data_IF_624882985671
#
_entry.id   IF_624882985671
#
_cell.length_a   1.000
_cell.length_b   1.000
_cell.length_c   1.000
_cell.angle_alpha   90.00
_cell.angle_beta   90.00
_cell.angle_gamma   90.00
#
_symmetry.space_group_name_H-M   'P 1'
#
loop_
_entity.id
_entity.type
_entity.pdbx_description
1 polymer ?
#
# COMPACT_ATOMS: atom_id res chain seq x y z
N UNK A 1 44.61 -16.10 22.84
CA UNK A 1 43.67 -16.74 21.74
C UNK A 1 44.14 -16.33 20.92
N UNK A 2 43.50 -17.54 20.16
CA UNK A 2 44.03 -17.86 18.90
C UNK A 2 43.48 -17.06 17.44
N UNK A 3 44.28 -16.85 16.41
CA UNK A 3 43.22 -16.18 14.97
C UNK A 3 42.21 -16.71 15.07
N UNK A 4 42.00 -18.06 14.64
CA UNK A 4 40.05 -19.09 14.85
C UNK A 4 39.54 -18.16 15.36
N UNK A 5 40.28 -18.73 16.86
CA UNK A 5 39.18 -18.16 18.20
C UNK A 5 38.23 -16.66 17.68
N UNK A 6 38.90 -15.98 17.73
CA UNK A 6 38.39 -14.29 17.37
C UNK A 6 37.94 -14.54 15.77
N UNK A 7 38.21 -15.08 14.92
CA UNK A 7 37.32 -15.25 13.81
C UNK A 7 35.63 -15.96 14.02
N UNK A 8 35.95 -16.99 14.79
CA UNK A 8 34.69 -17.72 15.19
C UNK A 8 33.81 -16.98 15.80
N UNK A 9 34.45 -16.34 17.08
CA UNK A 9 33.38 -15.26 17.84
C UNK A 9 33.10 -14.38 17.44
N UNK A 10 33.40 -13.41 16.29
CA UNK A 10 32.90 -12.28 15.70
C UNK A 10 31.76 -13.20 14.16
N UNK A 11 32.19 -14.11 13.61
CA UNK A 11 30.94 -14.82 12.80
C UNK A 11 29.81 -15.44 13.63
N UNK A 12 29.82 -15.85 14.89
CA UNK A 12 28.62 -16.23 15.87
C UNK A 12 28.07 -14.74 16.50
N UNK A 13 28.87 -13.79 17.08
CA UNK A 13 28.11 -12.59 17.07
C UNK A 13 27.40 -12.05 16.03
N UNK A 14 27.82 -11.97 14.80
CA UNK A 14 27.28 -11.09 13.90
C UNK A 14 26.24 -12.20 13.45
N UNK A 15 25.99 -13.58 13.38
CA UNK A 15 24.96 -14.54 13.22
C UNK A 15 23.65 -14.23 14.09
N UNK A 16 24.20 -14.17 15.55
CA UNK A 16 23.63 -13.88 16.82
C UNK A 16 22.75 -12.39 16.72
N UNK A 17 23.69 -11.35 15.47
CA UNK A 17 23.01 -9.96 16.00
C UNK A 17 21.71 -10.16 14.63
N UNK A 18 22.21 -10.92 13.50
CA UNK A 18 21.02 -11.35 12.39
C UNK A 18 20.07 -11.65 13.33
N UNK A 19 20.54 -12.42 13.54
CA UNK A 19 19.26 -13.36 14.15
C UNK A 19 18.11 -12.62 15.28
N UNK A 20 19.19 -11.46 15.82
CA UNK A 20 18.13 -10.58 16.65
C UNK A 20 17.68 -9.91 15.69
N UNK A 21 17.72 -9.12 15.14
CA UNK A 21 17.16 -8.33 14.01
C UNK A 21 15.77 -8.71 13.50
N UNK A 22 15.99 -10.34 13.21
CA UNK A 22 15.12 -10.76 12.52
C UNK A 22 13.90 -11.06 13.60
N UNK A 23 14.33 -11.13 14.67
CA UNK A 23 12.99 -11.94 15.99
C UNK A 23 12.47 -10.80 16.60
N UNK A 24 13.20 -9.48 15.78
CA UNK A 24 12.15 -8.41 16.18
C UNK A 24 10.74 -7.85 14.81
N UNK A 25 9.66 -8.52 15.04
CA UNK A 25 9.07 -8.05 13.94
C UNK A 25 9.23 -6.65 13.34
N UNK A 26 9.84 -6.48 11.91
CA UNK A 26 9.45 -4.97 11.32
C UNK A 26 8.58 -4.52 10.92
N UNK A 27 8.26 -3.39 11.73
CA UNK A 27 6.74 -2.09 10.97
C UNK A 27 7.61 -1.72 10.35
N UNK A 28 7.29 -1.42 8.85
CA UNK A 28 7.45 -0.85 7.82
C UNK A 28 6.01 0.28 7.55
N UNK A 29 6.07 1.27 7.33
CA UNK A 29 5.42 2.40 6.53
C UNK A 29 5.79 2.24 4.68
N UNK A 30 4.85 2.26 4.01
CA UNK A 30 4.71 2.79 3.07
C UNK A 30 3.63 4.14 2.46
N UNK A 31 4.31 5.21 1.76
CA UNK A 31 3.56 6.41 1.53
C UNK A 31 3.03 6.01 -0.11
N UNK A 32 2.17 6.62 -0.68
CA UNK A 32 2.12 6.80 -2.21
C UNK A 32 0.96 5.97 -2.51
N UNK A 33 0.36 5.17 -1.85
CA UNK A 33 -0.49 4.02 -2.00
C UNK A 33 -1.68 4.99 -2.81
N UNK A 34 -2.16 4.56 -3.97
CA UNK A 34 -3.17 5.11 -4.68
C UNK A 34 -2.95 6.26 -5.46
N UNK A 35 -1.72 6.56 -5.47
CA UNK A 35 -1.29 7.88 -5.92
C UNK A 35 -1.06 8.14 -7.51
N UNK A 36 -2.11 7.50 -8.33
CA UNK A 36 -2.19 7.59 -9.57
C UNK A 36 -3.06 6.91 -9.88
N UNK A 37 -4.27 7.19 -11.40
CA UNK A 37 -5.31 6.13 -11.73
C UNK A 37 -6.39 7.02 -11.89
N UNK A 38 -7.93 6.46 -12.43
CA UNK A 38 -9.01 7.18 -12.26
C UNK A 38 -10.42 6.45 -11.63
N UNK A 39 -11.09 6.65 -11.42
CA UNK A 39 -12.17 6.35 -11.17
C UNK A 39 -13.48 6.72 -12.49
N UNK A 40 -14.17 5.50 -13.13
CA UNK A 40 -15.71 6.02 -14.03
C UNK A 40 -16.71 5.92 -13.52
N UNK A 41 -17.31 7.07 -13.62
CA UNK A 41 -19.35 6.99 -12.57
C UNK A 41 -19.86 7.79 -13.50
N UNK A 42 -20.92 7.34 -13.73
CA UNK A 42 -21.93 8.13 -14.39
C UNK A 42 -21.46 8.13 -15.67
N UNK A 43 -20.28 7.79 -16.97
CA UNK A 43 -19.88 7.51 -18.04
C UNK A 43 -18.23 8.69 -17.83
N UNK A 44 -18.24 9.24 -17.35
CA UNK A 44 -17.33 10.20 -17.05
C UNK A 44 -16.34 9.90 -15.80
N UNK A 45 -14.60 9.70 -16.11
CA UNK A 45 -13.82 9.37 -15.87
C UNK A 45 -13.05 10.56 -14.72
N UNK A 46 -12.30 10.27 -13.42
CA UNK A 46 -12.34 11.09 -12.18
C UNK A 46 -11.15 10.47 -11.86
N UNK A 47 -10.25 11.50 -11.98
CA UNK A 47 -8.20 11.47 -11.80
C UNK A 47 -8.00 11.33 -10.37
N UNK A 48 -7.32 10.30 -9.74
CA UNK A 48 -6.75 10.97 -8.43
C UNK A 48 -5.76 12.03 -8.19
N UNK A 49 -6.28 12.75 -7.28
CA UNK A 49 -5.18 13.71 -6.94
C UNK A 49 -4.75 13.65 -5.16
N UNK A 50 -4.53 12.49 -4.63
CA UNK A 50 -4.17 11.95 -3.58
C UNK A 50 -3.50 10.95 -3.19
N UNK A 51 -2.76 10.55 -1.91
CA UNK A 51 -2.39 9.43 -1.91
C UNK A 51 -2.32 8.83 -0.26
N UNK A 52 -2.41 7.36 0.08
CA UNK A 52 -2.25 6.88 1.26
C UNK A 52 -1.32 6.29 1.62
N UNK A 53 -1.00 6.15 3.05
CA UNK A 53 0.12 5.62 3.74
C UNK A 53 -0.91 4.08 3.87
N UNK A 54 0.08 2.82 3.87
CA UNK A 54 -0.17 1.97 4.77
C UNK A 54 1.15 1.03 5.22
N UNK A 55 0.85 0.28 6.13
CA UNK A 55 1.99 -0.40 7.20
C UNK A 55 1.85 -1.36 6.73
N UNK A 56 3.03 -2.75 6.66
CA UNK A 56 3.03 -3.83 6.90
C UNK A 56 3.59 -3.87 8.86
N UNK A 57 3.55 -5.74 8.90
CA UNK A 57 4.24 -5.87 9.95
C UNK A 57 4.18 -7.79 9.89
N UNK A 58 5.67 -7.67 10.35
CA UNK A 58 5.74 -9.17 10.26
C UNK A 58 5.23 -9.53 11.67
N UNK A 59 4.55 -10.38 12.24
CA UNK A 59 4.91 -11.29 12.86
C UNK A 59 5.88 -12.37 13.28
N UNK A 60 6.73 -11.76 14.81
CA UNK A 60 7.89 -12.65 14.49
C UNK A 60 7.26 -14.20 14.87
N UNK A 61 8.20 -14.76 13.52
CA UNK A 61 8.66 -15.89 13.42
C UNK A 61 7.71 -16.67 11.89
N UNK A 62 6.97 -15.02 11.61
CA UNK A 62 6.12 -16.00 9.88
C UNK A 62 7.37 -15.72 8.30
N UNK A 63 6.97 -15.91 7.72
CA UNK A 63 7.55 -16.43 6.12
C UNK A 63 7.07 -15.48 5.51
N UNK A 64 5.83 -14.26 6.04
CA UNK A 64 5.55 -12.92 5.33
C UNK A 64 5.16 -12.35 6.28
N UNK A 65 5.07 -10.72 5.19
CA UNK A 65 4.31 -9.57 5.99
C UNK A 65 3.07 -9.17 5.60
N UNK A 66 2.46 -8.82 6.71
CA UNK A 66 1.22 -8.62 6.44
C UNK A 66 1.00 -7.29 6.31
N UNK A 67 0.47 -6.99 5.16
CA UNK A 67 -0.19 -5.04 5.05
C UNK A 67 -1.44 -4.95 6.35
N UNK A 68 -1.85 -3.57 6.58
CA UNK A 68 -2.83 -3.11 7.09
C UNK A 68 -2.83 -1.77 7.11
N UNK A 69 -3.81 -0.98 7.16
CA UNK A 69 -3.85 0.59 7.36
C UNK A 69 -4.04 0.79 8.68
N UNK A 70 -2.98 1.49 8.51
CA UNK A 70 -1.94 2.09 9.84
C UNK A 70 -3.17 3.47 10.62
N UNK A 71 -4.45 3.54 9.35
CA UNK A 71 -4.88 4.89 9.73
C UNK A 71 -5.89 5.33 8.53
N UNK A 72 -7.28 5.15 8.40
CA UNK A 72 -8.58 5.24 7.58
C UNK A 72 -7.78 6.13 6.47
N UNK A 73 -7.17 6.05 5.40
CA UNK A 73 -6.29 6.60 4.04
C UNK A 73 -7.49 7.01 3.24
N UNK A 74 -7.78 8.58 2.93
CA UNK A 74 -8.34 9.10 2.04
C UNK A 74 -8.10 9.72 0.76
N UNK A 75 -8.47 8.98 -0.32
CA UNK A 75 -8.31 9.63 -1.62
C UNK A 75 -9.09 10.13 -2.30
N UNK A 76 -9.02 11.56 -2.90
CA UNK A 76 -9.73 12.12 -3.77
C UNK A 76 -9.54 11.80 -5.62
N UNK A 77 -10.61 11.73 -6.33
CA UNK A 77 -10.47 11.47 -7.42
C UNK A 77 -11.30 12.47 -7.94
N UNK A 78 -10.94 13.49 -8.93
CA UNK A 78 -11.66 14.63 -9.35
C UNK A 78 -12.00 14.56 -11.19
N UNK A 79 -13.11 14.62 -11.20
CA UNK A 79 -13.46 14.92 -13.01
C UNK A 79 -13.03 16.07 -13.38
N UNK A 80 -11.93 16.32 -14.28
CA UNK A 80 -11.74 17.42 -15.16
C UNK A 80 -12.75 17.24 -16.51
N UNK A 81 -13.71 17.61 -16.45
CA UNK A 81 -14.64 17.71 -17.74
C UNK A 81 -15.67 18.49 -17.78
N UNK A 82 -15.41 19.89 -17.04
CA UNK A 82 -16.58 21.40 -17.45
C UNK A 82 -16.90 22.02 -15.76
N UNK A 83 -17.67 22.60 -16.11
CA UNK A 83 -17.96 23.43 -14.96
C UNK A 83 -18.73 23.18 -13.42
N UNK A 84 -18.56 21.97 -13.24
CA UNK A 84 -18.22 21.73 -12.20
C UNK A 84 -17.39 20.53 -11.80
N UNK A 85 -16.97 20.51 -10.65
CA UNK A 85 -15.98 19.96 -10.46
C UNK A 85 -16.36 18.78 -9.06
N UNK A 86 -16.81 17.52 -10.15
CA UNK A 86 -17.41 16.59 -9.10
C UNK A 86 -16.31 15.82 -8.25
N UNK A 87 -16.54 15.27 -7.23
CA UNK A 87 -15.29 14.67 -6.61
C UNK A 87 -15.60 13.52 -5.58
N UNK A 88 -14.93 12.54 -6.17
CA UNK A 88 -15.24 11.42 -5.51
C UNK A 88 -14.54 10.96 -4.36
N UNK A 89 -14.46 11.30 -2.91
CA UNK A 89 -13.63 11.32 -2.36
C UNK A 89 -13.54 9.56 -1.50
N UNK A 90 -12.82 8.58 -1.60
CA UNK A 90 -12.82 7.40 -1.67
C UNK A 90 -11.86 7.09 -0.13
N UNK A 91 -12.91 6.80 0.99
CA UNK A 91 -12.14 6.72 2.28
C UNK A 91 -12.00 5.13 2.37
N UNK A 92 -10.71 5.00 2.20
CA UNK A 92 -10.27 3.26 2.68
C UNK A 92 -10.66 2.93 4.08
N UNK A 93 -11.14 1.57 4.32
CA UNK A 93 -11.25 0.86 5.61
C UNK A 93 -10.77 -0.43 6.23
N UNK A 94 -10.20 -1.19 4.85
CA UNK A 94 -9.44 -1.95 4.91
C UNK A 94 -9.12 -2.04 3.79
N UNK A 95 -7.64 -2.76 4.31
CA UNK A 95 -6.18 -2.91 3.07
C UNK A 95 -5.78 -4.28 3.47
N UNK A 96 -5.46 -5.11 3.05
CA UNK A 96 -5.36 -6.40 3.08
C UNK A 96 -4.16 -7.16 2.21
N UNK A 97 -3.28 -7.91 2.49
CA UNK A 97 -2.46 -8.40 1.71
C UNK A 97 -1.07 -9.17 2.31
N UNK A 98 -0.09 -9.49 1.35
CA UNK A 98 1.11 -9.84 2.00
C UNK A 98 2.31 -9.96 1.12
N UNK A 99 3.36 -9.75 1.69
CA UNK A 99 4.72 -10.14 0.78
C UNK A 99 5.52 -11.39 1.66
N UNK A 100 6.43 -12.42 1.14
CA UNK A 100 7.44 -12.75 1.56
C UNK A 100 8.09 -11.63 2.99
N UNK A 101 8.90 -12.53 3.78
CA UNK A 101 9.41 -11.26 4.65
C UNK A 101 10.84 -11.40 4.52
N UNK A 102 11.71 -10.59 5.00
CA UNK A 102 13.16 -9.82 5.15
C UNK A 102 13.34 -8.74 3.98
N UNK A 103 15.05 -7.90 4.71
CA UNK A 103 14.26 -6.50 3.92
C UNK A 103 15.57 -6.40 2.69
N UNK A 104 15.50 -7.61 1.87
CA UNK A 104 17.06 -7.76 0.88
C UNK A 104 16.21 -8.22 -0.03
N UNK A 105 16.51 -7.66 -1.46
CA UNK A 105 16.03 -7.89 -3.13
C UNK A 105 14.97 -7.26 -3.68
N UNK A 106 14.33 -7.88 -4.55
CA UNK A 106 13.12 -7.48 -5.23
C UNK A 106 12.21 -8.45 -4.36
N UNK A 107 10.83 -7.68 -4.58
CA UNK A 107 9.72 -8.74 -3.48
C UNK A 107 8.58 -8.55 -4.53
N UNK A 108 7.69 -9.82 -4.48
CA UNK A 108 5.76 -9.03 -4.75
C UNK A 108 5.04 -9.22 -3.80
N UNK A 109 4.29 -8.51 -3.91
CA UNK A 109 2.89 -8.35 -2.52
C UNK A 109 1.84 -8.08 -3.66
N UNK A 110 0.40 -8.84 -3.09
CA UNK A 110 -0.21 -8.43 -3.52
C UNK A 110 -1.87 -8.83 -2.20
N UNK A 111 -2.79 -8.11 -2.67
CA UNK A 111 -4.02 -8.51 -1.70
C UNK A 111 -5.35 -7.29 -2.17
N UNK A 112 -6.35 -6.99 -1.02
CA UNK A 112 -7.36 -6.50 -1.16
C UNK A 112 -7.42 -5.26 -0.44
N UNK A 113 -8.41 -4.29 -1.01
CA UNK A 113 -8.88 -2.86 -0.10
C UNK A 113 -10.61 -3.20 -0.10
N UNK A 114 -10.76 -2.24 0.64
CA UNK A 114 -12.20 -1.54 0.42
C UNK A 114 -12.70 -0.30 1.36
N UNK A 115 -13.85 0.40 1.00
CA UNK A 115 -13.59 1.65 1.77
C UNK A 115 -15.07 2.04 1.01
N UNK A 116 -15.63 3.20 1.59
CA UNK A 116 -16.49 4.07 1.41
C UNK A 116 -16.16 5.26 0.49
N UNK A 117 -16.39 5.35 -0.43
CA UNK A 117 -16.77 6.30 -1.42
C UNK A 117 -18.21 7.29 -1.68
N UNK A 118 -17.81 8.73 -1.92
CA UNK A 118 -19.04 9.89 -1.99
C UNK A 118 -18.48 10.79 -2.98
N UNK A 119 -19.44 11.02 -3.79
CA UNK A 119 -19.43 11.45 -5.24
C UNK A 119 -20.02 12.62 -4.81
N UNK A 120 -19.68 13.73 -4.90
CA UNK A 120 -20.36 15.25 -4.03
C UNK A 120 -19.52 16.42 -5.36
N UNK A 121 -20.55 17.30 -5.56
CA UNK A 121 -20.69 18.37 -6.69
C UNK A 121 -22.14 19.23 -6.21
N UNK A 122 -21.40 20.42 -6.90
CA UNK A 122 -22.37 21.59 -7.17
C UNK A 122 -23.41 21.05 -7.86
N UNK A 123 -24.82 21.38 -7.65
CA UNK A 123 -25.97 21.11 -8.76
C UNK A 123 -26.53 19.95 -8.48
N UNK A 124 -25.99 19.03 -7.71
CA UNK A 124 -27.24 17.53 -7.79
C UNK A 124 -26.50 16.98 -5.90
N UNK A 125 -27.58 16.03 -5.78
CA UNK A 125 -27.13 15.42 -4.03
C UNK A 125 -25.93 14.43 -4.06
N UNK A 126 -25.52 13.96 -3.18
CA UNK A 126 -24.32 13.24 -3.00
C UNK A 126 -24.47 11.74 -2.80
N UNK A 127 -23.77 11.06 -3.95
CA UNK A 127 -24.43 9.27 -3.89
C UNK A 127 -22.96 8.91 -3.12
N UNK A 128 -23.47 7.98 -1.69
CA UNK A 128 -22.75 7.20 -1.03
C UNK A 128 -22.37 5.96 -1.76
N UNK A 129 -21.49 5.33 -1.66
CA UNK A 129 -21.29 3.63 -2.45
C UNK A 129 -20.26 2.59 -1.38
N UNK A 130 -20.30 1.48 -1.53
CA UNK A 130 -19.24 1.22 -1.62
C UNK A 130 -17.90 0.63 -2.34
N UNK A 131 -16.82 0.78 -2.36
CA UNK A 131 -15.93 -0.04 -3.00
C UNK A 131 -15.02 -0.96 -2.61
N UNK A 132 -14.85 -1.82 -3.58
CA UNK A 132 -13.84 -2.77 -2.88
C UNK A 132 -12.82 -3.28 -4.47
N UNK A 133 -11.57 -3.34 -4.39
CA UNK A 133 -10.68 -4.00 -5.09
C UNK A 133 -9.41 -4.97 -4.81
N UNK A 134 -8.36 -5.16 -5.65
CA UNK A 134 -7.21 -5.93 -5.51
C UNK A 134 -6.23 -5.06 -5.84
N UNK A 135 -4.74 -5.50 -4.99
CA UNK A 135 -3.91 -4.76 -5.24
C UNK A 135 -2.48 -5.55 -5.74
N UNK A 136 -1.36 -5.38 -6.47
CA UNK A 136 -0.52 -5.77 -7.05
C UNK A 136 0.63 -5.13 -6.48
N UNK A 137 2.14 -5.03 -6.50
CA UNK A 137 3.23 -4.31 -6.28
C UNK A 137 4.42 -5.69 -6.06
N UNK A 138 5.63 -4.59 -6.67
CA UNK A 138 6.73 -4.79 -6.74
C UNK A 138 7.52 -3.80 -5.46
N UNK A 139 8.03 -4.30 -4.45
CA UNK A 139 9.02 -3.88 -3.11
C UNK A 139 10.51 -4.22 -3.47
N UNK A 140 11.23 -2.96 -3.68
CA UNK A 140 12.61 -2.82 -4.10
C UNK A 140 13.65 -2.05 -2.63
N UNK A 141 14.37 -3.43 -1.50
CA UNK A 141 15.14 -2.74 -0.75
C UNK A 141 16.42 -3.20 -1.54
N UNK A 142 16.88 -1.95 -0.63
CA UNK A 142 18.37 -1.98 -0.98
C UNK A 142 19.29 -2.07 0.67
N UNK A 143 20.80 -1.68 0.74
CA UNK A 143 21.63 -1.94 1.66
C UNK A 143 21.28 -1.09 2.77
N UNK A 144 20.72 -0.16 2.72
CA UNK A 144 20.46 1.17 4.13
C UNK A 144 18.74 0.57 3.94
N UNK A 145 18.86 -0.49 5.61
CA UNK A 145 17.44 -0.98 6.05
C UNK A 145 15.73 0.19 6.53
N UNK A 146 16.45 1.86 5.97
CA UNK A 146 15.66 2.69 5.98
C UNK A 146 15.15 3.38 4.69
N UNK A 147 15.72 2.19 3.41
CA UNK A 147 15.44 2.78 2.22
C UNK A 147 14.65 1.63 1.35
N UNK A 148 13.68 1.96 1.57
CA UNK A 148 13.15 0.93 0.59
C UNK A 148 12.24 2.11 -0.66
N UNK A 149 12.06 1.12 -2.02
CA UNK A 149 10.94 2.05 -2.52
C UNK A 149 9.99 0.76 -3.23
N UNK A 150 8.76 0.75 -3.64
CA UNK A 150 7.64 -0.27 -4.07
C UNK A 150 7.50 0.42 -5.41
N UNK A 151 6.81 -0.16 -6.77
CA UNK A 151 5.99 0.14 -7.62
C UNK A 151 4.64 -1.34 -7.76
N UNK A 152 3.62 -0.79 -7.70
CA UNK A 152 2.39 -1.39 -7.77
C UNK A 152 1.42 -0.48 -8.59
N UNK A 153 -0.10 -1.78 -8.61
CA UNK A 153 -0.95 -1.38 -9.52
C UNK A 153 -2.74 -1.24 -8.57
N UNK A 154 -3.63 -1.02 -8.36
CA UNK A 154 -4.61 -1.83 -8.02
C UNK A 154 -5.84 -1.39 -9.21
N UNK A 155 -7.11 -2.11 -8.82
CA UNK A 155 -7.68 -2.42 -9.81
C UNK A 155 -8.93 -2.10 -8.82
N UNK A 156 -10.62 -1.95 -9.17
CA UNK A 156 -11.27 -2.33 -8.40
C UNK A 156 -12.03 -3.28 -8.96
N UNK A 157 -12.82 -4.16 -8.35
CA UNK A 157 -13.31 -5.32 -8.68
C UNK A 157 -14.77 -5.37 -8.34
N UNK A 158 -15.01 -4.39 -6.95
CA UNK A 158 -16.48 -4.64 -6.70
C UNK A 158 -16.98 -3.00 -6.01
N UNK A 159 -18.60 -2.91 -6.54
CA UNK A 159 -19.02 -1.76 -6.32
C UNK A 159 -20.70 -2.06 -5.96
N UNK A 160 -21.04 -1.45 -4.76
CA UNK A 160 -22.36 -1.43 -4.25
C UNK A 160 -23.37 -0.84 -5.37
N UNK A 161 -23.14 -0.40 -6.66
CA UNK A 161 -23.71 0.65 -7.28
C UNK A 161 -23.22 -0.29 -8.52
N UNK A 162 -24.12 -0.14 -9.68
CA UNK A 162 -23.75 -0.34 -10.79
C UNK A 162 -22.82 0.64 -11.86
N UNK A 163 -22.62 0.47 -12.79
CA UNK A 163 -21.34 1.01 -13.79
C UNK A 163 -19.56 2.14 -12.69
N UNK A 164 -19.61 1.66 -11.85
CA UNK A 164 -18.41 2.07 -11.54
C UNK A 164 -17.46 0.95 -11.81
N UNK A 165 -16.37 1.72 -12.18
CA UNK A 165 -15.01 0.53 -12.22
C UNK A 165 -13.67 1.80 -12.21
N UNK A 166 -12.62 1.18 -11.83
CA UNK A 166 -11.20 1.83 -11.74
C UNK A 166 -9.90 1.10 -11.89
N UNK A 167 -8.77 1.94 -12.18
CA UNK A 167 -7.61 1.23 -11.68
C UNK A 167 -6.44 2.57 -11.90
N UNK A 168 -5.20 2.19 -11.42
CA UNK A 168 -4.41 2.92 -11.23
C UNK A 168 -3.14 2.46 -10.53
N UNK A 169 -2.25 3.11 -10.38
CA UNK A 169 -0.81 3.06 -9.78
C UNK A 169 -0.70 3.26 -8.44
N UNK A 170 0.05 2.74 -7.58
CA UNK A 170 0.82 2.72 -6.53
C UNK A 170 2.25 2.72 -6.50
N UNK A 171 2.86 3.94 -6.03
CA UNK A 171 4.25 4.11 -5.65
C UNK A 171 5.10 5.12 -4.53
N UNK A 172 5.90 4.99 -3.54
CA UNK A 172 5.99 5.25 -2.73
C UNK A 172 7.94 4.84 -2.46
N UNK A 173 7.60 5.42 -1.08
CA UNK A 173 9.14 4.85 -0.28
C UNK A 173 8.80 4.45 0.90
N UNK A 174 9.66 3.35 1.82
CA UNK A 174 9.79 3.44 2.97
C UNK A 174 9.87 4.34 3.79
N UNK A 175 9.10 4.37 5.02
CA UNK A 175 9.24 5.94 5.76
C UNK A 175 9.31 5.21 6.73
#
# INVERSE_FOLDING_TARGET
>A
MSRITKALLITAVAVMLMAATSAYGYYEDWDGWFNSGYLRYGGNDFTSVGSGIVSDSTLTLEEEDDFYLKANASVDFVYDGGWYEDTITLGISNFFGSKPTDQSGQKEGSGGWSGSARVHGPGHEDVNFVLGGTWEAEFTYTSDPLAGTYEGTWRETSSSIPGVSGSGGSSGSLQ
#
